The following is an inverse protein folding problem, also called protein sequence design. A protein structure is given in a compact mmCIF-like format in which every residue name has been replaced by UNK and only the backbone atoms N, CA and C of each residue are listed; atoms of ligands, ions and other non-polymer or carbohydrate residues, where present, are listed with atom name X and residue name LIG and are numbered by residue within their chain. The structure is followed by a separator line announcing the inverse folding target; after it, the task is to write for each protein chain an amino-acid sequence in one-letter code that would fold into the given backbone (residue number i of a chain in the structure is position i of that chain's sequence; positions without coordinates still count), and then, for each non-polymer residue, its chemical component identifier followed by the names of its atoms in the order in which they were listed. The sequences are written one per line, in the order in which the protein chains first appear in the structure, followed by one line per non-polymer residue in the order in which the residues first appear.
data_IF_698666186130
#
_entry.id   IF_698666186130
#
_cell.length_a   1.000
_cell.length_b   1.000
_cell.length_c   1.000
_cell.angle_alpha   90.00
_cell.angle_beta   90.00
_cell.angle_gamma   90.00
#
_symmetry.space_group_name_H-M   'P 1'
#
loop_
_entity.id
_entity.type
_entity.pdbx_description
1 polymer ?
#
# COMPACT_ATOMS: atom_id res chain seq x y z
N UNK A 1 10.15 -3.20 -20.56
CA UNK A 1 8.66 -3.72 -20.37
C UNK A 1 8.29 -3.27 -18.68
N UNK A 2 7.12 -2.82 -18.66
CA UNK A 2 7.00 -2.72 -17.74
C UNK A 2 6.40 -3.70 -16.61
N UNK A 3 7.21 -3.88 -15.63
CA UNK A 3 7.05 -5.28 -14.48
C UNK A 3 5.79 -5.44 -13.68
N UNK A 4 5.34 -4.11 -13.64
CA UNK A 4 4.07 -3.89 -12.99
C UNK A 4 2.74 -3.21 -13.65
N UNK A 5 1.44 -3.58 -13.32
CA UNK A 5 0.37 -2.92 -14.07
C UNK A 5 -0.31 -1.77 -12.54
N UNK A 6 -0.09 -0.50 -12.40
CA UNK A 6 -0.71 -0.17 -11.10
C UNK A 6 -2.22 0.26 -11.37
N UNK A 7 -2.95 0.15 -10.26
CA UNK A 7 -4.50 0.67 -10.01
C UNK A 7 -4.47 1.80 -9.01
N UNK A 8 -5.28 2.96 -9.18
CA UNK A 8 -5.38 3.66 -8.25
C UNK A 8 -6.67 4.19 -7.89
N UNK A 9 -7.09 3.86 -6.91
CA UNK A 9 -8.05 4.56 -5.83
C UNK A 9 -7.91 5.17 -4.63
N UNK A 10 -8.92 6.48 -4.49
CA UNK A 10 -9.02 7.45 -3.45
C UNK A 10 -10.46 6.75 -2.67
N UNK A 11 -10.28 7.02 -1.56
CA UNK A 11 -11.07 6.00 -0.53
C UNK A 11 -11.20 7.12 0.65
N UNK A 12 -12.56 8.00 1.06
CA UNK A 12 -13.11 9.22 1.80
C UNK A 12 -13.90 8.10 2.28
N UNK A 13 -13.99 8.31 3.71
CA UNK A 13 -14.40 7.94 5.14
C UNK A 13 -16.38 8.20 4.53
N UNK A 14 -16.82 7.08 3.76
CA UNK A 14 -18.38 7.16 4.04
C UNK A 14 -18.42 6.60 3.03
N UNK A 15 -17.79 6.67 1.72
CA UNK A 15 -17.81 6.36 0.25
C UNK A 15 -18.36 4.93 0.40
N UNK A 16 -19.38 4.20 0.82
CA UNK A 16 -20.33 3.06 1.38
C UNK A 16 -20.29 2.69 -0.62
N UNK A 17 -20.32 3.17 -1.35
CA UNK A 17 -20.69 3.57 -3.07
C UNK A 17 -19.69 3.60 -3.82
N UNK A 18 -18.83 2.84 -3.94
CA UNK A 18 -17.09 3.30 -5.04
C UNK A 18 -17.99 2.56 -5.95
N UNK A 19 -18.30 3.40 -7.31
CA UNK A 19 -18.51 2.31 -8.78
C UNK A 19 -16.87 2.79 -8.95
N UNK A 20 -16.31 1.78 -9.47
CA UNK A 20 -15.15 0.85 -10.05
C UNK A 20 -15.01 1.79 -11.34
N UNK A 21 -15.17 3.34 -11.70
CA UNK A 21 -14.44 3.48 -12.42
C UNK A 21 -12.82 3.38 -12.81
N UNK A 22 -12.61 2.34 -14.07
CA UNK A 22 -11.18 2.16 -14.07
C UNK A 22 -10.25 3.18 -14.82
N UNK A 23 -10.06 4.48 -14.01
CA UNK A 23 -9.16 5.14 -14.84
C UNK A 23 -7.65 5.14 -14.52
N UNK A 24 -7.40 4.19 -15.40
CA UNK A 24 -5.60 3.99 -15.83
C UNK A 24 -4.99 5.15 -15.82
N UNK A 25 -4.45 5.96 -14.69
CA UNK A 25 -4.27 7.08 -14.30
C UNK A 25 -2.50 6.99 -14.79
N UNK A 26 -2.07 7.14 -16.36
CA UNK A 26 -0.75 7.04 -16.31
C UNK A 26 -0.33 8.61 -15.68
N UNK A 27 0.54 8.77 -14.89
CA UNK A 27 1.55 9.46 -14.19
C UNK A 27 0.37 11.00 -14.14
N UNK A 28 -0.39 11.31 -13.35
CA UNK A 28 -0.19 12.53 -12.81
C UNK A 28 0.68 12.60 -11.24
N UNK A 29 1.84 13.41 -11.85
CA UNK A 29 2.43 13.84 -10.82
C UNK A 29 1.41 15.37 -10.52
N UNK A 30 0.89 14.64 -9.47
CA UNK A 30 -0.12 15.74 -8.62
C UNK A 30 1.05 16.41 -7.29
N UNK A 31 1.73 17.61 -7.69
CA UNK A 31 2.39 18.49 -6.98
C UNK A 31 2.61 17.32 -5.54
N UNK A 32 4.45 17.27 -5.35
CA UNK A 32 5.09 17.00 -4.02
C UNK A 32 4.44 17.31 -3.10
N UNK A 33 3.47 16.54 -2.86
CA UNK A 33 2.89 16.75 -1.08
C UNK A 33 3.70 15.71 -0.54
N UNK A 34 4.35 15.85 0.70
CA UNK A 34 4.41 14.64 1.43
C UNK A 34 3.61 13.39 1.75
N UNK A 35 3.60 12.05 1.31
CA UNK A 35 3.08 11.41 1.68
C UNK A 35 3.72 10.15 2.39
N UNK A 36 2.75 9.68 3.34
CA UNK A 36 3.71 8.48 4.19
C UNK A 36 2.51 7.15 3.63
N UNK A 37 3.47 5.81 3.01
CA UNK A 37 3.38 4.92 2.11
C UNK A 37 3.33 4.13 3.01
N UNK A 38 1.86 3.56 3.07
CA UNK A 38 1.70 1.87 3.82
C UNK A 38 1.07 0.67 3.00
N UNK A 39 2.46 -0.06 3.45
CA UNK A 39 2.62 -1.05 2.67
C UNK A 39 1.80 -2.46 3.03
N UNK A 40 0.70 -3.04 2.62
CA UNK A 40 -0.04 -4.08 2.99
C UNK A 40 0.47 -5.00 3.15
N UNK A 41 0.39 -5.88 4.72
CA UNK A 41 0.89 -7.13 5.16
C UNK A 41 0.07 -8.25 5.63
N UNK A 42 -0.81 -7.58 6.84
CA UNK A 42 -2.16 -8.64 6.74
C UNK A 42 -3.27 -7.65 7.16
N UNK A 43 -4.21 -8.19 7.50
CA UNK A 43 -5.36 -7.08 7.53
C UNK A 43 -5.55 -5.95 8.86
N UNK A 44 -4.83 -7.21 9.94
CA UNK A 44 -4.45 -6.91 11.19
C UNK A 44 -3.28 -5.82 11.62
N UNK A 45 -2.51 -6.03 10.22
CA UNK A 45 -1.25 -5.32 10.62
C UNK A 45 -1.27 -4.00 9.73
N UNK A 46 -1.83 -4.13 8.57
CA UNK A 46 -2.16 -3.17 7.84
C UNK A 46 -3.13 -1.77 8.62
N UNK A 47 -3.88 -2.77 9.20
CA UNK A 47 -5.32 -1.09 10.12
C UNK A 47 -4.16 -0.57 11.19
N UNK A 48 -3.19 -1.69 12.01
CA UNK A 48 -2.72 -0.88 13.20
C UNK A 48 -1.48 0.09 12.31
N UNK A 49 -0.66 -0.31 10.72
CA UNK A 49 0.26 0.80 10.26
C UNK A 49 -0.70 1.92 10.02
N UNK A 50 -1.57 1.90 9.14
CA UNK A 50 -2.64 2.93 8.80
C UNK A 50 -2.86 3.78 9.88
N UNK A 51 -3.50 3.34 11.27
CA UNK A 51 -3.34 3.98 12.36
C UNK A 51 -2.26 4.68 12.82
N UNK A 52 -0.97 4.38 12.77
CA UNK A 52 -0.35 4.92 12.68
C UNK A 52 0.26 5.98 12.01
N UNK A 53 0.25 5.80 10.53
CA UNK A 53 0.22 6.62 9.83
C UNK A 53 -0.27 8.07 9.61
N UNK A 54 -2.05 7.74 9.81
CA UNK A 54 -2.76 9.06 10.09
C UNK A 54 -2.48 9.59 11.08
N UNK A 55 -2.38 9.36 12.37
CA UNK A 55 -2.18 9.37 13.91
C UNK A 55 -0.30 10.53 13.59
N UNK A 56 0.36 10.33 12.52
CA UNK A 56 1.38 11.04 11.98
C UNK A 56 1.37 12.32 10.24
N UNK A 57 0.12 11.48 9.61
CA UNK A 57 -0.11 12.33 8.48
C UNK A 57 -0.75 13.59 9.39
N UNK A 58 -1.71 13.80 10.51
CA UNK A 58 -2.05 15.06 10.86
C UNK A 58 -1.42 15.79 11.30
N UNK A 59 -0.04 15.70 12.16
CA UNK A 59 0.81 16.04 12.61
C UNK A 59 1.82 17.18 11.27
N UNK A 60 2.12 16.24 10.40
CA UNK A 60 2.73 16.66 9.41
C UNK A 60 2.05 17.29 8.10
N UNK A 61 1.12 17.42 7.97
CA UNK A 61 0.19 18.10 6.95
C UNK A 61 0.74 17.18 5.48
N UNK A 62 0.83 15.48 5.95
CA UNK A 62 1.03 14.21 4.94
C UNK A 62 -0.61 13.74 4.37
N UNK A 63 -0.14 13.30 2.93
CA UNK A 63 -1.31 12.41 2.56
C UNK A 63 -0.70 10.86 3.26
N UNK A 64 -1.89 9.84 3.53
CA UNK A 64 -1.40 8.33 3.64
C UNK A 64 -1.84 7.69 2.22
N UNK A 65 -1.32 6.93 2.08
CA UNK A 65 -1.25 6.00 0.77
C UNK A 65 -0.53 4.74 1.31
N UNK A 66 -1.77 3.89 0.84
CA UNK A 66 -2.15 2.21 0.96
C UNK A 66 -1.80 1.47 -0.38
N UNK A 67 -0.31 0.96 -0.22
CA UNK A 67 0.04 0.02 -1.27
C UNK A 67 0.07 -1.28 -1.10
N UNK A 68 -0.85 -1.82 -2.03
CA UNK A 68 -0.98 -3.66 -2.04
C UNK A 68 -0.63 -3.61 -3.09
N UNK A 69 0.67 -4.61 -3.11
CA UNK A 69 1.38 -5.55 -4.16
C UNK A 69 0.61 -7.04 -4.72
N UNK A 70 0.24 -6.78 -5.46
CA UNK A 70 -0.34 -8.68 -5.85
C UNK A 70 0.89 -9.30 -6.58
N UNK A 71 1.48 -10.21 -6.42
CA UNK A 71 2.10 -10.86 -6.69
C UNK A 71 1.67 -12.23 -8.06
N UNK A 72 1.91 -11.56 -9.07
CA UNK A 72 1.32 -12.79 -9.93
C UNK A 72 1.96 -13.86 -10.52
N UNK A 73 1.61 -15.04 -10.26
CA UNK A 73 2.27 -16.25 -10.72
C UNK A 73 2.73 -15.81 -12.32
N UNK A 74 3.92 -16.32 -12.94
CA UNK A 74 4.24 -16.70 -13.91
C UNK A 74 3.29 -17.63 -14.53
N UNK A 75 2.89 -18.21 -14.54
CA UNK A 75 2.07 -19.41 -15.37
C UNK A 75 0.69 -18.44 -15.25
N UNK A 76 0.43 -17.03 -15.07
CA UNK A 76 -0.86 -16.39 -15.69
C UNK A 76 0.01 -15.40 -16.17
N UNK A 77 -1.03 -14.41 -17.07
CA UNK A 77 -1.06 -12.94 -17.29
C UNK A 77 -1.04 -12.05 -16.44
N UNK A 78 -0.06 -10.59 -16.84
CA UNK A 78 0.00 -10.22 -15.65
C UNK A 78 -1.49 -9.60 -15.59
N UNK A 79 -2.03 -9.23 -16.82
CA UNK A 79 -3.44 -8.80 -16.59
C UNK A 79 -4.51 -9.65 -16.27
N UNK A 80 -4.44 -10.93 -15.68
CA UNK A 80 -5.61 -11.57 -15.34
C UNK A 80 -4.87 -12.93 -14.32
N UNK A 81 -4.95 -11.88 -12.79
CA UNK A 81 -4.96 -12.24 -12.00
C UNK A 81 -5.73 -13.25 -11.24
N UNK A 82 -5.11 -14.30 -10.90
CA UNK A 82 -5.90 -15.32 -9.99
C UNK A 82 -7.37 -14.58 -8.79
N UNK A 83 -7.17 -13.95 -8.12
CA UNK A 83 -7.95 -12.59 -7.63
C UNK A 83 -8.85 -11.86 -7.99
N UNK A 84 -9.83 -11.34 -8.10
CA UNK A 84 -10.51 -10.63 -8.95
C UNK A 84 -10.19 -8.99 -8.49
N UNK A 85 -10.01 -7.74 -9.32
CA UNK A 85 -9.60 -6.39 -8.91
C UNK A 85 -10.63 -6.01 -7.89
N UNK A 86 -12.29 -6.18 -8.62
CA UNK A 86 -13.09 -5.70 -8.12
C UNK A 86 -13.14 -6.18 -6.51
N UNK A 87 -12.65 -7.16 -6.61
CA UNK A 87 -12.56 -7.99 -4.90
C UNK A 87 -11.73 -7.17 -3.98
N UNK A 88 -10.50 -7.34 -4.69
CA UNK A 88 -9.41 -6.68 -3.83
C UNK A 88 -9.56 -4.79 -3.64
N UNK A 89 -10.15 -4.11 -4.44
CA UNK A 89 -10.52 -2.55 -4.55
C UNK A 89 -11.28 -2.53 -2.98
N UNK A 90 -12.47 -3.86 -3.23
CA UNK A 90 -13.69 -3.60 -1.89
C UNK A 90 -12.37 -3.69 -0.99
N UNK A 91 -11.66 -5.06 -0.31
CA UNK A 91 -11.41 -5.33 0.45
C UNK A 91 -10.75 -4.10 0.89
N UNK A 92 -9.68 -3.05 0.43
CA UNK A 92 -8.95 -2.56 0.93
C UNK A 92 -9.23 -1.32 1.06
N UNK A 93 -10.62 -0.78 -0.23
CA UNK A 93 -11.46 0.12 0.49
C UNK A 93 -12.15 0.03 2.26
N UNK A 94 -12.32 -1.34 2.35
CA UNK A 94 -13.54 -1.41 3.79
C UNK A 94 -11.97 -0.93 4.69
N UNK A 95 -11.06 -1.55 4.25
CA UNK A 95 -9.41 -0.91 5.26
C UNK A 95 -9.26 0.31 5.46
N UNK A 96 -9.15 1.15 4.45
CA UNK A 96 -9.20 2.75 4.11
C UNK A 96 -9.82 3.41 4.81
N UNK A 97 -11.34 3.18 4.46
CA UNK A 97 -12.55 4.18 4.73
C UNK A 97 -12.83 3.84 6.16
N UNK A 98 -12.05 3.12 7.29
CA UNK A 98 -12.31 2.58 8.33
C UNK A 98 -11.32 4.11 9.47
N UNK A 99 -10.60 4.97 8.45
CA UNK A 99 -10.10 6.46 8.85
C UNK A 99 -10.55 7.98 8.71
N UNK A 100 -10.46 9.01 9.38
CA UNK A 100 -11.58 9.91 9.10
C UNK A 100 -11.03 11.31 7.87
N UNK A 101 -10.27 10.23 7.13
CA UNK A 101 -9.44 11.21 5.97
C UNK A 101 -9.12 10.51 4.57
N UNK A 102 -8.68 10.97 3.86
CA UNK A 102 -8.23 10.18 2.49
C UNK A 102 -7.44 9.87 2.82
N UNK A 103 -7.32 8.19 2.28
CA UNK A 103 -6.60 7.79 2.11
C UNK A 103 -6.60 6.83 0.60
N UNK A 104 -5.45 7.24 -0.32
CA UNK A 104 -4.96 6.73 -1.51
C UNK A 104 -4.67 5.43 -1.49
N UNK A 105 -5.14 4.54 -2.35
CA UNK A 105 -5.14 3.04 -2.69
C UNK A 105 -4.39 2.59 -3.72
N UNK A 106 -3.67 2.21 -3.60
CA UNK A 106 -2.89 1.65 -4.96
C UNK A 106 -2.41 -0.03 -4.90
N UNK A 107 -3.22 -0.13 -6.53
CA UNK A 107 -2.84 -1.60 -6.13
C UNK A 107 -1.49 -2.30 -7.68
N UNK A 108 -1.08 -2.66 -6.96
CA UNK A 108 0.30 -3.39 -8.11
C UNK A 108 0.05 -4.35 -8.46
N UNK A 109 -0.48 -5.23 -9.68
CA UNK A 109 0.31 -6.65 -10.16
C UNK A 109 1.58 -6.27 -10.49
N UNK A 110 2.08 -7.31 -9.97
CA UNK A 110 4.18 -7.79 -10.47
C UNK A 110 4.10 -9.06 -10.00
N UNK A 111 5.42 -9.29 -10.67
CA UNK A 111 6.00 -10.32 -10.30
C UNK A 111 6.70 -10.34 -9.72
N UNK A 112 7.72 -9.49 -8.91
CA UNK A 112 8.68 -9.51 -8.36
C UNK A 112 7.94 -8.19 -7.15
N UNK A 113 7.17 -8.70 -5.97
CA UNK A 113 6.94 -7.51 -5.34
C UNK A 113 8.39 -6.68 -4.83
N UNK A 114 9.64 -7.25 -4.43
CA UNK A 114 9.81 -6.16 -3.75
C UNK A 114 11.07 -5.50 -4.90
N UNK A 115 11.24 -5.82 -6.00
CA UNK A 115 11.79 -4.75 -7.27
C UNK A 115 10.71 -4.03 -7.70
N UNK A 116 9.28 -4.24 -7.64
CA UNK A 116 8.17 -3.10 -7.90
C UNK A 116 8.47 -2.39 -6.66
N UNK A 117 8.30 -2.70 -5.47
CA UNK A 117 8.49 -1.36 -4.59
C UNK A 117 9.93 -0.50 -4.38
N UNK A 118 10.81 -1.01 -5.14
CA UNK A 118 12.20 -0.19 -5.71
C UNK A 118 11.81 0.52 -6.20
N UNK A 119 10.77 0.10 -7.39
CA UNK A 119 11.16 1.36 -8.30
C UNK A 119 9.83 2.04 -8.23
N UNK A 120 9.07 1.69 -7.40
CA UNK A 120 7.49 2.49 -7.07
C UNK A 120 7.79 3.78 -6.67
N UNK A 121 8.66 3.20 -4.83
CA UNK A 121 8.78 4.17 -4.20
C UNK A 121 9.99 5.19 -4.02
N UNK A 122 9.85 6.72 -4.27
CA UNK A 122 10.01 7.97 -4.14
C UNK A 122 11.09 7.32 -3.21
N UNK A 123 12.49 7.91 -3.90
CA UNK A 123 13.71 8.10 -2.96
C UNK A 123 13.78 8.70 -1.17
N UNK A 124 14.21 7.93 -0.53
CA UNK A 124 13.70 8.62 1.43
C UNK A 124 12.52 8.14 1.12
N UNK A 125 11.32 7.57 0.75
CA UNK A 125 9.80 7.95 1.46
C UNK A 125 9.32 7.45 2.72
N UNK A 126 8.77 8.25 3.79
CA UNK A 126 8.78 6.95 4.80
C UNK A 126 7.50 6.13 4.29
N UNK A 127 8.31 5.45 4.92
CA UNK A 127 7.04 3.78 4.77
C UNK A 127 6.76 3.48 6.32
N UNK A 128 5.15 3.36 6.46
CA UNK A 128 4.69 2.03 7.48
C UNK A 128 4.50 1.05 7.21
N UNK A 129 5.08 -0.39 8.24
CA UNK A 129 4.34 -1.45 8.01
C UNK A 129 3.84 -1.84 9.48
N UNK A 130 2.75 -2.92 9.27
CA UNK A 130 2.30 -3.26 10.50
C UNK A 130 2.44 -5.01 10.36
N UNK A 131 2.62 -5.58 11.58
CA UNK A 131 2.46 -6.79 12.07
C UNK A 131 2.45 -7.16 13.32
N UNK A 132 2.54 -8.66 13.41
CA UNK A 132 3.14 -9.22 15.19
C UNK A 132 4.53 -9.32 14.83
N UNK A 133 5.15 -9.17 16.26
CA UNK A 133 6.30 -9.43 16.70
C UNK A 133 6.39 -11.18 16.71
N UNK A 134 7.35 -11.72 16.42
CA UNK A 134 6.79 -13.31 16.74
C UNK A 134 8.84 -13.51 16.70
N UNK A 135 8.99 -14.87 17.74
CA UNK A 135 10.49 -15.38 17.71
C UNK A 135 10.82 -15.61 16.15
N UNK A 136 10.31 -16.26 15.13
CA UNK A 136 10.41 -15.99 13.76
C UNK A 136 10.30 -15.07 13.25
N UNK A 137 11.19 -13.90 12.15
CA UNK A 137 11.03 -13.24 11.64
C UNK A 137 9.69 -13.26 10.32
N UNK A 138 8.83 -12.51 10.82
CA UNK A 138 7.57 -12.27 10.15
C UNK A 138 7.69 -12.16 8.51
N UNK A 139 6.96 -12.30 7.24
CA UNK A 139 7.11 -11.50 6.44
C UNK A 139 7.25 -9.96 6.25
N UNK A 140 6.38 -9.32 6.97
CA UNK A 140 6.61 -7.72 7.54
C UNK A 140 7.97 -7.57 7.85
N UNK A 141 8.00 -8.17 9.03
CA UNK A 141 9.89 -7.96 10.09
C UNK A 141 11.36 -7.82 8.67
N UNK A 142 10.93 -9.00 7.45
CA UNK A 142 11.84 -9.14 6.46
C UNK A 142 11.76 -7.76 5.43
N UNK A 143 10.46 -7.50 5.13
CA UNK A 143 9.98 -6.18 4.05
C UNK A 143 10.82 -5.06 4.88
N UNK A 144 10.40 -5.00 6.42
CA UNK A 144 11.25 -4.18 6.94
C UNK A 144 12.81 -3.41 6.97
N UNK A 145 13.19 -4.36 7.37
CA UNK A 145 14.88 -5.05 6.72
C UNK A 145 15.11 -4.90 5.30
N UNK A 146 14.20 -5.63 4.23
CA UNK A 146 14.23 -5.11 2.87
C UNK A 146 14.60 -3.26 2.50
N UNK A 147 13.27 -2.65 2.89
CA UNK A 147 13.24 -1.06 2.72
C UNK A 147 14.22 -0.53 3.74
N UNK A 148 14.35 -0.70 5.14
CA UNK A 148 15.88 -0.30 5.12
C UNK A 148 17.27 -0.06 4.43
N UNK A 149 17.07 -0.81 4.03
CA UNK A 149 18.54 -1.59 3.20
C UNK A 149 17.99 -0.79 1.59
N UNK A 150 17.34 -0.47 1.52
CA UNK A 150 16.80 0.64 0.41
C UNK A 150 16.86 1.97 0.47
N UNK A 151 17.45 2.81 1.80
CA UNK A 151 17.29 3.70 1.99
C UNK A 151 16.09 4.08 2.54
N UNK A 152 14.77 3.72 3.05
CA UNK A 152 13.67 4.12 3.32
C UNK A 152 13.65 4.26 4.99
N UNK A 153 13.14 5.55 5.49
CA UNK A 153 13.21 5.20 6.94
C UNK A 153 12.00 4.35 6.97
N UNK A 154 11.61 3.42 7.89
CA UNK A 154 10.54 2.50 8.11
C UNK A 154 10.10 2.75 10.00
N UNK A 155 8.86 2.93 9.70
CA UNK A 155 8.20 2.69 10.87
C UNK A 155 7.07 1.22 11.22
N UNK A 156 7.09 0.31 12.34
CA UNK A 156 6.66 -0.98 12.55
C UNK A 156 5.82 -0.71 13.43
N UNK A 157 4.72 -1.20 13.23
CA UNK A 157 3.54 -1.05 14.19
C UNK A 157 3.03 -2.22 14.28
N UNK A 158 3.30 -2.17 15.72
CA UNK A 158 3.00 -3.77 16.05
C UNK A 158 1.40 -4.38 16.42
N UNK A 159 1.20 -4.75 16.12
CA UNK A 159 0.06 -5.80 16.29
C UNK A 159 0.02 -6.57 17.51
N UNK A 160 -0.72 -6.04 18.62
CA UNK A 160 -0.84 -7.12 19.99
C UNK A 160 -1.91 -8.18 19.55
#
# INVERSE_FOLDING_TARGET
MRNSIPYELSVKLGDANIHPELEVQSGSEAAHAFAIDVIYTTDAGTRCALQKAWALAEHLGAQVRLIFLYAVPFSLPLTAPAVSLPFLKQKLAGLAGSFPGEVSVRIYLCREPIRALRDLLPESSLVVLGGGKRWWPTRAQRLETRLKKLGHPVIFAETR
#
